data_IF_879539194343
#
_entry.id   IF_879539194343
#
_cell.length_a   1.000
_cell.length_b   1.000
_cell.length_c   1.000
_cell.angle_alpha   90.00
_cell.angle_beta   90.00
_cell.angle_gamma   90.00
#
_symmetry.space_group_name_H-M   'P 1'
#
loop_
_entity.id
_entity.type
_entity.pdbx_description
1 polymer ?
#
# COMPACT_ATOMS: atom_id res chain seq x y z
N UNK A 1 -48.18 40.99 -47.02
CA UNK A 1 -46.98 42.08 -46.29
C UNK A 1 -46.67 41.69 -45.09
N UNK A 2 -44.93 41.00 -45.11
CA UNK A 2 -43.91 40.29 -45.11
C UNK A 2 -44.15 38.87 -44.72
N UNK A 3 -43.13 38.04 -45.68
CA UNK A 3 -41.43 37.71 -45.67
C UNK A 3 -40.91 36.89 -44.71
N UNK A 4 -40.70 35.75 -44.94
CA UNK A 4 -39.68 35.08 -44.43
C UNK A 4 -38.61 35.45 -43.74
N UNK A 5 -37.97 34.35 -42.97
CA UNK A 5 -36.64 33.83 -43.23
C UNK A 5 -36.41 32.69 -42.16
N UNK A 6 -35.51 31.26 -42.18
CA UNK A 6 -35.07 30.29 -41.05
C UNK A 6 -34.18 30.47 -40.82
N UNK A 7 -33.87 29.55 -39.41
CA UNK A 7 -32.39 29.21 -39.19
C UNK A 7 -32.43 28.04 -38.28
N UNK A 8 -31.67 27.26 -38.44
CA UNK A 8 -31.89 25.85 -38.03
C UNK A 8 -31.04 25.82 -36.45
N UNK A 9 -31.53 24.48 -36.52
CA UNK A 9 -30.66 23.33 -35.46
C UNK A 9 -29.89 23.96 -34.59
N UNK A 10 -30.05 23.80 -32.76
CA UNK A 10 -28.93 23.55 -31.90
C UNK A 10 -29.78 22.94 -31.01
N UNK A 11 -29.62 21.44 -30.38
CA UNK A 11 -30.14 21.38 -29.34
C UNK A 11 -28.68 20.77 -29.07
N UNK A 12 -28.46 22.19 -27.70
CA UNK A 12 -27.55 21.78 -26.68
C UNK A 12 -28.32 20.88 -25.53
N UNK A 13 -27.23 19.82 -24.86
CA UNK A 13 -26.39 19.96 -24.37
C UNK A 13 -26.53 19.67 -22.96
N UNK A 14 -25.74 18.50 -22.36
CA UNK A 14 -25.35 18.31 -21.22
C UNK A 14 -24.84 19.06 -19.87
N UNK A 15 -24.98 18.53 -18.88
CA UNK A 15 -23.59 17.82 -18.60
C UNK A 15 -24.94 16.89 -16.91
N UNK A 16 -24.44 15.74 -16.71
CA UNK A 16 -23.93 15.37 -15.99
C UNK A 16 -24.27 15.29 -14.44
N UNK A 17 -25.46 14.61 -13.65
CA UNK A 17 -25.56 14.12 -12.18
C UNK A 17 -23.99 13.18 -12.22
N UNK A 18 -23.09 13.30 -11.41
CA UNK A 18 -22.45 12.55 -11.44
C UNK A 18 -22.94 11.38 -10.23
N UNK A 19 -23.61 10.25 -10.80
CA UNK A 19 -24.11 9.43 -9.96
C UNK A 19 -22.74 8.14 -9.90
N UNK A 20 -21.84 8.12 -8.52
CA UNK A 20 -21.46 7.06 -8.47
C UNK A 20 -22.11 5.98 -8.64
N UNK A 21 -22.01 5.43 -9.41
CA UNK A 21 -21.78 3.72 -9.75
C UNK A 21 -20.68 3.52 -9.66
N UNK A 22 -20.75 2.67 -8.63
CA UNK A 22 -19.75 1.63 -8.45
C UNK A 22 -19.44 1.01 -10.13
N UNK A 23 -18.50 0.87 -10.49
CA UNK A 23 -17.82 0.47 -11.84
C UNK A 23 -17.55 -1.12 -11.39
N UNK A 24 -18.57 -2.28 -10.75
CA UNK A 24 -18.69 -3.79 -10.33
C UNK A 24 -18.36 -4.18 -11.84
N UNK A 25 -16.81 -3.87 -12.34
CA UNK A 25 -15.91 -4.41 -13.32
C UNK A 25 -15.97 -5.65 -12.32
N UNK A 26 -16.36 -6.39 -13.43
CA UNK A 26 -16.09 -8.31 -13.08
C UNK A 26 -14.60 -7.93 -12.95
N UNK A 27 -14.00 -8.06 -12.01
CA UNK A 27 -12.70 -8.40 -11.68
C UNK A 27 -12.66 -9.84 -11.52
N UNK A 28 -12.21 -10.55 -12.35
CA UNK A 28 -11.55 -11.80 -13.01
C UNK A 28 -10.46 -12.15 -12.10
N UNK A 29 -10.63 -12.11 -10.79
CA UNK A 29 -10.11 -12.56 -9.47
C UNK A 29 -10.54 -12.42 -8.47
N UNK A 30 -9.57 -12.58 -7.52
CA UNK A 30 -9.95 -12.45 -6.00
C UNK A 30 -10.82 -10.76 -5.59
N UNK A 31 -11.86 -10.80 -5.17
CA UNK A 31 -11.57 -9.32 -4.62
C UNK A 31 -10.93 -8.47 -3.49
N UNK A 32 -10.48 -7.20 -3.91
CA UNK A 32 -9.03 -6.89 -2.89
C UNK A 32 -9.54 -6.45 -1.74
N UNK A 33 -10.53 -5.94 -1.11
CA UNK A 33 -11.18 -5.53 0.09
C UNK A 33 -11.18 -7.00 1.06
N UNK A 34 -11.81 -8.01 0.65
CA UNK A 34 -11.48 -9.43 1.10
C UNK A 34 -10.50 -10.03 1.15
N UNK A 35 -9.39 -9.85 0.15
CA UNK A 35 -8.08 -10.29 0.39
C UNK A 35 -7.68 -9.82 1.35
N UNK A 36 -7.59 -8.53 1.36
CA UNK A 36 -7.06 -7.51 2.74
C UNK A 36 -7.36 -7.69 3.85
N UNK A 37 -8.58 -7.45 4.14
CA UNK A 37 -9.32 -8.44 5.58
C UNK A 37 -8.77 -9.70 5.83
N UNK A 38 -8.58 -10.64 4.82
CA UNK A 38 -7.69 -11.64 4.98
C UNK A 38 -6.42 -11.71 5.46
N UNK A 39 -5.60 -10.86 4.74
CA UNK A 39 -4.48 -10.54 4.82
C UNK A 39 -3.65 -9.71 5.82
N UNK A 40 -4.97 -9.12 6.95
CA UNK A 40 -4.43 -8.32 7.95
C UNK A 40 -5.01 -9.22 9.01
N UNK A 41 -5.61 -10.18 9.33
CA UNK A 41 -6.45 -10.64 10.08
C UNK A 41 -6.00 -12.31 10.04
N UNK A 42 -4.81 -13.27 9.69
CA UNK A 42 -4.15 -13.74 9.69
C UNK A 42 -2.44 -14.04 9.25
N UNK A 43 -1.51 -14.50 10.05
CA UNK A 43 -0.32 -14.12 10.14
C UNK A 43 0.24 -15.57 8.68
N UNK A 44 -0.36 -16.14 9.31
CA UNK A 44 -0.24 -17.90 8.12
C UNK A 44 -0.51 -17.35 6.46
N UNK A 45 -2.18 -16.86 6.61
CA UNK A 45 -2.41 -16.01 4.97
C UNK A 45 -1.77 -14.85 4.36
N UNK A 46 -1.35 -14.10 5.36
CA UNK A 46 -0.37 -13.06 4.64
C UNK A 46 1.23 -13.09 4.28
N UNK A 47 1.73 -14.46 5.01
CA UNK A 47 2.86 -15.12 4.61
C UNK A 47 2.70 -15.68 3.22
N UNK A 48 1.59 -16.34 2.90
CA UNK A 48 1.25 -17.07 1.48
C UNK A 48 1.54 -16.10 0.67
N UNK A 49 0.95 -14.37 0.68
CA UNK A 49 0.13 -13.76 -0.19
C UNK A 49 1.52 -12.67 -0.59
N UNK A 50 2.82 -12.88 -0.03
CA UNK A 50 3.92 -12.47 -0.34
C UNK A 50 4.28 -12.72 -1.23
N UNK A 51 5.17 -12.61 -2.30
CA UNK A 51 6.60 -12.58 -3.11
C UNK A 51 7.92 -12.84 -2.78
N UNK A 52 8.13 -13.67 -2.01
CA UNK A 52 9.94 -13.25 -1.40
C UNK A 52 11.00 -13.70 -2.58
N UNK A 53 12.31 -13.26 -2.33
CA UNK A 53 12.47 -12.38 -1.67
C UNK A 53 11.69 -11.01 -2.95
N UNK A 54 11.04 -9.68 -2.14
CA UNK A 54 10.49 -8.30 -2.68
C UNK A 54 12.02 -7.92 -3.57
N UNK A 55 10.82 -7.09 -4.49
CA UNK A 55 11.40 -6.76 -5.77
C UNK A 55 12.86 -5.75 -5.24
N UNK A 56 12.50 -4.62 -4.26
CA UNK A 56 13.32 -3.85 -3.51
C UNK A 56 14.07 -4.26 -2.33
N UNK A 57 15.46 -4.59 -2.36
CA UNK A 57 16.05 -5.43 -1.01
C UNK A 57 16.19 -3.67 -0.12
N UNK A 58 16.21 -4.06 1.16
CA UNK A 58 16.90 -3.40 1.89
C UNK A 58 18.65 -2.50 1.65
N UNK A 59 17.95 -1.47 1.43
CA UNK A 59 19.58 -0.90 1.72
C UNK A 59 19.81 0.40 2.58
N UNK A 60 20.88 0.25 3.20
CA UNK A 60 21.20 0.97 4.71
C UNK A 60 22.76 1.20 4.40
N UNK A 61 23.05 2.63 4.61
CA UNK A 61 24.57 3.12 5.19
C UNK A 61 25.53 2.19 5.83
N UNK A 62 27.26 2.14 5.66
CA UNK A 62 27.79 2.06 6.59
C UNK A 62 28.10 3.02 7.67
N UNK A 63 28.97 2.89 8.10
CA UNK A 63 29.24 3.78 9.45
C UNK A 63 30.07 5.07 8.80
N UNK A 64 30.46 4.82 7.88
CA UNK A 64 31.20 5.73 6.80
C UNK A 64 30.18 6.73 6.46
N UNK A 65 29.14 6.36 6.48
CA UNK A 65 27.81 7.62 5.87
C UNK A 65 27.83 7.75 4.32
N UNK A 66 28.89 6.93 3.72
CA UNK A 66 28.72 7.23 1.98
C UNK A 66 28.26 5.43 1.26
N UNK A 67 28.69 4.75 1.53
CA UNK A 67 28.80 3.32 1.32
C UNK A 67 27.28 2.52 1.82
N UNK A 68 26.82 2.26 0.79
CA UNK A 68 25.54 1.78 0.35
C UNK A 68 25.93 0.03 0.69
N UNK A 69 24.92 -0.58 1.79
CA UNK A 69 24.93 -2.06 1.64
C UNK A 69 23.68 -2.34 1.21
N UNK A 70 23.02 -3.87 0.59
CA UNK A 70 22.01 -4.15 0.41
C UNK A 70 21.95 -5.72 0.79
N UNK A 71 20.70 -5.71 1.66
CA UNK A 71 20.14 -6.81 2.13
C UNK A 71 18.87 -7.65 1.48
N UNK A 72 18.95 -8.79 0.90
CA UNK A 72 17.72 -8.94 0.62
C UNK A 72 16.14 -9.26 1.14
N UNK A 73 15.30 -8.56 1.29
CA UNK A 73 14.05 -8.61 1.77
C UNK A 73 13.47 -9.83 1.60
N UNK A 74 13.90 -10.87 2.70
CA UNK A 74 13.18 -11.88 2.80
C UNK A 74 12.32 -12.15 3.91
N UNK A 75 11.65 -13.35 4.02
CA UNK A 75 10.76 -14.29 4.73
C UNK A 75 10.40 -12.94 6.35
N UNK A 76 11.91 -13.57 6.73
CA UNK A 76 12.49 -13.64 8.13
C UNK A 76 12.75 -12.18 8.73
N UNK A 77 12.66 -11.04 7.86
CA UNK A 77 12.58 -9.74 7.72
C UNK A 77 11.21 -8.93 7.72
N UNK A 78 10.10 -9.70 7.40
CA UNK A 78 8.85 -9.21 6.93
C UNK A 78 7.91 -9.01 8.28
N UNK A 79 7.69 -7.36 8.51
CA UNK A 79 7.07 -6.98 9.53
C UNK A 79 5.23 -7.74 9.23
N UNK A 80 4.40 -8.18 10.22
CA UNK A 80 3.14 -8.42 9.88
C UNK A 80 2.43 -7.39 9.92
N UNK A 81 1.57 -7.13 9.03
CA UNK A 81 0.98 -5.72 9.11
C UNK A 81 -0.60 -6.17 9.06
N UNK A 82 -1.25 -5.36 10.26
CA UNK A 82 -2.38 -5.56 11.02
C UNK A 82 -3.39 -4.45 10.07
N UNK A 83 -5.00 -4.35 10.92
CA UNK A 83 -6.01 -3.92 9.94
C UNK A 83 -5.47 -2.73 9.98
N UNK A 84 -5.23 -1.94 11.51
CA UNK A 84 -5.00 -0.38 11.31
C UNK A 84 -4.08 0.06 10.49
N UNK A 85 -2.91 -0.68 10.30
CA UNK A 85 -1.37 -0.25 9.66
C UNK A 85 -2.44 -0.06 8.36
N UNK A 86 -3.04 -0.91 7.54
CA UNK A 86 -3.41 -0.84 6.34
C UNK A 86 -4.91 0.06 5.93
N UNK A 87 -5.30 0.86 7.08
CA UNK A 87 -6.77 1.41 6.78
C UNK A 87 -6.26 3.00 6.26
N UNK A 88 -7.11 3.26 5.28
CA UNK A 88 -7.09 4.78 4.71
C UNK A 88 -7.82 5.83 6.03
N UNK A 89 -6.46 6.32 5.85
CA UNK A 89 -7.09 7.77 6.76
C UNK A 89 -6.44 9.26 6.93
N UNK A 90 -6.55 10.07 7.33
CA UNK A 90 -5.82 11.68 7.44
C UNK A 90 -6.32 11.51 9.34
N UNK A 91 -5.22 11.99 10.39
CA UNK A 91 -5.17 12.30 11.26
C UNK A 91 -4.64 13.51 11.47
N UNK A 92 -4.99 14.30 12.25
CA UNK A 92 -4.40 15.37 12.27
C UNK A 92 -3.51 14.78 14.42
N UNK A 93 -2.63 15.07 14.66
CA UNK A 93 -1.79 14.97 15.92
C UNK A 93 -1.80 15.71 16.80
N UNK A 94 -1.60 15.53 17.88
CA UNK A 94 -1.88 16.72 19.24
C UNK A 94 -0.32 17.46 19.00
N UNK A 95 0.44 17.07 18.07
CA UNK A 95 1.88 17.81 18.19
C UNK A 95 1.78 18.64 16.42
N UNK A 96 0.58 18.62 15.65
CA UNK A 96 -0.12 19.24 14.90
C UNK A 96 0.29 18.78 13.44
N UNK A 97 1.65 17.35 13.90
CA UNK A 97 1.43 16.79 12.40
C UNK A 97 0.08 16.06 11.73
N UNK A 98 0.62 15.64 10.30
CA UNK A 98 -0.90 14.86 9.77
C UNK A 98 -0.77 13.88 9.54
N UNK A 99 -0.54 13.01 9.64
CA UNK A 99 -0.37 11.30 9.12
C UNK A 99 -1.69 10.76 8.49
N UNK A 100 -1.18 10.63 6.93
CA UNK A 100 -2.05 9.79 5.91
C UNK A 100 -1.89 8.48 5.26
N UNK A 101 -2.54 7.61 5.49
CA UNK A 101 -2.68 6.40 4.82
C UNK A 101 -3.49 6.44 3.66
N UNK A 102 -3.25 6.02 2.92
CA UNK A 102 -4.10 5.83 1.05
C UNK A 102 -3.70 4.72 0.45
N UNK A 103 -4.41 4.75 -0.78
CA UNK A 103 -4.06 4.17 -2.04
C UNK A 103 -3.43 4.96 -2.38
N UNK A 104 -1.95 5.66 -3.47
CA UNK A 104 -1.73 6.23 -3.79
C UNK A 104 -2.07 5.64 -5.40
N UNK A 105 -2.03 4.49 -5.85
CA UNK A 105 -1.97 3.44 -6.66
C UNK A 105 -3.57 2.51 -6.60
N UNK A 106 -4.58 2.95 -7.46
CA UNK A 106 -5.93 2.05 -6.96
C UNK A 106 -6.42 1.96 -8.64
N UNK A 107 -5.66 0.85 -9.39
CA UNK A 107 -6.16 -0.11 -10.55
C UNK A 107 -6.60 -1.18 -10.22
N UNK A 108 -7.25 -1.83 -11.36
CA UNK A 108 -7.92 -3.18 -11.08
C UNK A 108 -6.80 -4.39 -10.85
N UNK A 109 -5.37 -4.27 -11.44
CA UNK A 109 -4.78 -5.62 -10.85
C UNK A 109 -3.55 -5.06 -10.62
N UNK A 110 -3.45 -3.80 -9.71
CA UNK A 110 -2.16 -3.34 -9.13
C UNK A 110 -2.36 -2.29 -8.33
N UNK A 111 -2.28 -1.69 -7.38
CA UNK A 111 -2.57 -0.99 -6.51
C UNK A 111 -0.83 -0.68 -5.25
N UNK A 112 -1.15 0.74 -4.79
CA UNK A 112 -0.24 0.95 -4.00
C UNK A 112 -0.48 1.68 -2.86
N UNK A 113 -0.41 1.20 -1.77
CA UNK A 113 -0.67 2.03 -0.11
C UNK A 113 0.28 2.55 0.15
N UNK A 114 0.36 3.95 0.71
CA UNK A 114 1.32 4.60 1.48
C UNK A 114 0.51 5.26 2.75
N UNK A 115 1.45 5.11 3.41
CA UNK A 115 1.49 5.28 4.85
C UNK A 115 2.71 6.25 5.43
N UNK A 116 1.98 7.47 5.85
CA UNK A 116 3.37 8.38 6.14
C UNK A 116 2.68 10.08 7.15
N UNK A 117 4.26 10.70 7.51
CA UNK A 117 3.17 12.18 7.86
C UNK A 117 3.60 13.23 6.64
N UNK A 118 2.70 14.08 5.98
CA UNK A 118 2.61 14.15 4.83
C UNK A 118 3.53 15.44 5.08
N UNK A 119 4.28 15.59 5.85
CA UNK A 119 5.78 16.72 5.95
C UNK A 119 6.65 15.63 5.97
N UNK A 120 6.86 14.62 5.93
CA UNK A 120 8.03 13.75 5.82
C UNK A 120 8.25 12.25 4.79
N UNK A 121 9.32 12.14 4.97
CA UNK A 121 9.12 10.76 4.06
C UNK A 121 8.26 10.05 4.24
N UNK A 122 7.70 8.85 4.09
CA UNK A 122 6.41 7.36 4.10
C UNK A 122 7.17 6.61 4.83
N UNK A 123 6.62 6.54 5.65
CA UNK A 123 7.20 5.54 6.81
C UNK A 123 6.67 3.55 6.11
N UNK A 124 5.65 3.41 5.51
CA UNK A 124 5.00 2.32 4.75
C UNK A 124 4.71 2.58 3.11
N UNK A 125 5.31 1.70 2.39
CA UNK A 125 4.73 1.64 1.15
C UNK A 125 4.58 0.25 0.72
N UNK A 126 3.24 -0.50 0.47
CA UNK A 126 2.97 -1.74 0.04
C UNK A 126 2.26 -1.64 -1.35
N UNK A 127 2.98 -2.96 -2.22
CA UNK A 127 2.57 -2.76 -3.59
C UNK A 127 1.93 -4.22 -3.80
N UNK A 128 0.97 -4.22 -4.21
CA UNK A 128 -0.02 -5.33 -4.58
C UNK A 128 -0.50 -5.81 -6.14
N UNK A 129 -0.15 -6.82 -6.13
CA UNK A 129 -0.58 -7.06 -8.04
C UNK A 129 -1.34 -7.99 -7.61
N UNK A 130 -2.53 -8.00 -8.37
CA UNK A 130 -3.49 -9.17 -8.96
C UNK A 130 -2.66 -10.48 -9.79
N UNK A 131 -2.43 -11.60 -9.64
CA UNK A 131 -1.54 -12.43 -10.66
C UNK A 131 -1.94 -13.15 -11.40
N UNK A 132 -1.62 -13.83 -12.42
CA UNK A 132 -2.17 -14.88 -13.37
C UNK A 132 -3.29 -15.79 -13.28
N UNK A 133 -3.27 -16.24 -11.43
CA UNK A 133 -4.02 -17.63 -10.91
C UNK A 133 -5.40 -16.57 -10.42
N UNK A 134 -5.67 -15.16 -10.36
CA UNK A 134 -6.20 -14.48 -10.22
C UNK A 134 -6.60 -13.86 -8.42
N UNK A 135 -5.43 -14.20 -8.12
CA UNK A 135 -4.81 -13.85 -6.51
C UNK A 135 -4.36 -12.75 -6.31
N UNK A 136 -4.06 -12.05 -5.34
CA UNK A 136 -3.50 -10.24 -4.81
C UNK A 136 -2.04 -11.24 -4.04
N UNK A 137 -1.33 -10.51 -4.31
CA UNK A 137 0.11 -10.86 -3.66
C UNK A 137 0.77 -9.20 -3.54
N UNK A 138 1.04 -9.53 -2.47
CA UNK A 138 2.35 -8.15 -2.20
C UNK A 138 3.84 -8.65 -3.25
N UNK A 139 3.94 -7.78 -3.75
CA UNK A 139 5.43 -7.81 -4.56
C UNK A 139 6.32 -7.05 -4.00
N UNK A 140 6.22 -5.70 -3.20
CA UNK A 140 7.21 -4.98 -2.74
C UNK A 140 7.06 -4.26 -2.10
N UNK A 141 7.94 -4.03 -0.47
CA UNK A 141 7.48 -3.05 0.12
C UNK A 141 8.54 -2.23 0.49
N UNK A 142 8.06 -0.80 0.87
CA UNK A 142 9.06 -0.58 1.54
C UNK A 142 8.97 -0.01 3.43
N UNK A 143 9.66 -0.48 4.38
CA UNK A 143 8.91 0.01 5.94
C UNK A 143 10.44 1.03 7.11
N UNK A 144 9.44 1.45 7.22
CA UNK A 144 10.48 2.76 8.35
C UNK A 144 11.36 1.76 9.36
N UNK A 145 11.09 0.73 9.69
CA UNK A 145 11.54 -0.93 10.13
C UNK A 145 13.28 -0.47 9.75
N UNK A 146 13.35 -0.38 8.41
CA UNK A 146 14.58 -0.60 7.27
C UNK A 146 14.85 0.31 6.97
N UNK A 147 14.92 1.59 7.27
CA UNK A 147 14.57 2.58 6.42
C UNK A 147 16.16 3.19 6.46
N UNK A 148 16.61 4.35 5.90
CA UNK A 148 17.90 4.71 5.11
C UNK A 148 18.75 4.84 6.79
N UNK A 149 17.75 5.65 7.49
CA UNK A 149 19.09 6.51 8.33
C UNK A 149 19.27 4.68 9.49
N UNK A 150 18.74 4.13 9.60
CA UNK A 150 19.05 2.57 10.31
C UNK A 150 20.40 2.00 10.22
N UNK A 151 21.25 2.22 10.94
CA UNK A 151 22.62 2.15 11.10
C UNK A 151 23.20 0.55 10.74
N UNK A 152 23.89 -0.37 9.77
CA UNK A 152 23.91 -1.78 9.62
C UNK A 152 24.50 -2.52 10.60
N UNK A 153 24.87 -1.65 11.56
CA UNK A 153 25.39 -2.57 13.12
C UNK A 153 23.89 -2.90 13.86
N UNK A 154 22.72 -2.28 13.32
CA UNK A 154 21.71 -2.39 14.30
C UNK A 154 20.56 -3.37 13.27
N UNK A 155 20.90 -3.39 12.19
CA UNK A 155 20.09 -4.63 11.34
C UNK A 155 19.67 -5.15 12.12
N UNK A 156 20.96 -6.41 12.80
CA UNK A 156 20.05 -7.75 13.42
C UNK A 156 19.64 -7.69 14.13
N UNK A 157 19.78 -6.46 14.86
CA UNK A 157 18.74 -6.37 16.37
C UNK A 157 17.28 -5.63 16.55
N UNK A 158 17.50 -4.72 14.86
CA UNK A 158 15.74 -4.30 14.36
C UNK A 158 14.96 -5.72 13.58
N UNK A 159 15.68 -6.48 13.20
CA UNK A 159 15.08 -8.04 12.63
C UNK A 159 14.49 -8.74 13.99
N UNK A 160 15.30 -8.41 14.99
CA UNK A 160 15.35 -9.57 16.23
C UNK A 160 13.74 -8.85 16.68
N UNK A 161 13.41 -7.33 16.70
CA UNK A 161 12.45 -6.78 17.34
C UNK A 161 11.39 -6.57 16.26
N UNK A 162 11.43 -7.32 15.14
CA UNK A 162 10.19 -7.12 14.51
C UNK A 162 9.61 -9.13 14.61
N UNK A 163 10.64 -9.78 14.72
CA UNK A 163 10.32 -10.97 15.34
C UNK A 163 9.59 -11.03 16.49
N UNK A 164 9.84 -9.98 17.41
CA UNK A 164 8.71 -10.23 18.62
C UNK A 164 7.61 -9.57 18.47
N UNK A 165 7.54 -8.48 17.14
CA UNK A 165 6.48 -7.90 17.07
C UNK A 165 5.65 -8.91 16.57
N UNK A 166 5.85 -9.81 15.80
CA UNK A 166 5.08 -10.87 14.81
C UNK A 166 5.00 -11.65 15.67
N UNK A 167 6.27 -12.13 16.83
CA UNK A 167 5.31 -13.08 17.64
C UNK A 167 4.10 -12.94 18.54
N UNK A 168 3.52 -11.57 19.08
CA UNK A 168 2.69 -11.24 19.34
C UNK A 168 1.65 -10.54 18.86
N UNK A 169 1.78 -10.51 17.67
CA UNK A 169 0.45 -10.34 16.31
C UNK A 169 -0.13 -12.06 16.05
N UNK A 170 0.76 -13.02 16.04
CA UNK A 170 0.40 -14.55 15.67
C UNK A 170 -0.22 -14.79 17.20
N UNK A 171 -0.10 -14.23 17.87
CA UNK A 171 -0.76 -15.04 19.55
C UNK A 171 -2.66 -14.22 18.93
N UNK A 172 -2.86 -13.39 18.65
CA UNK A 172 -4.31 -12.86 18.11
C UNK A 172 -4.49 -12.99 16.88
N UNK A 173 -3.53 -13.17 16.00
CA UNK A 173 -3.86 -13.06 14.28
C UNK A 173 -3.16 -14.83 13.78
N UNK A 174 -3.46 -15.78 13.93
CA UNK A 174 -2.35 -17.15 13.75
C UNK A 174 -2.36 -17.17 12.48
#
# INVERSE_FOLDING_TARGET
>A
MMLLAGVSFISCGNSSKAKADSELTTQDGEDFKSFLDKFTSSAAFQYTRIKFPLKTPITLLADDGETEKTFPFTREKWPLLDSETMKEERITQEEGGIYVSKFTLNEPKHKIFEAGYEESEVDLRVEFELQADGKWYVVDCYTGWYGYDLPIGELKQTIQNVKEENAAFKEIHP
#
